data_IF_728095721916
#
_entry.id   IF_728095721916
#
_cell.length_a   1.000
_cell.length_b   1.000
_cell.length_c   1.000
_cell.angle_alpha   90.00
_cell.angle_beta   90.00
_cell.angle_gamma   90.00
#
_symmetry.space_group_name_H-M   'P 1'
#
loop_
_entity.id
_entity.type
_entity.pdbx_description
1 polymer ?
#
# COMPACT_ATOMS: atom_id res chain seq x y z
N UNK A 1 9.30 22.42 12.12
CA UNK A 1 8.27 23.05 12.76
C UNK A 1 7.56 22.02 11.60
N UNK A 2 6.85 21.55 11.69
CA UNK A 2 5.26 20.64 11.24
C UNK A 2 4.54 21.84 11.27
N UNK A 3 3.84 21.85 9.87
CA UNK A 3 2.47 22.73 10.08
C UNK A 3 1.87 21.65 9.37
N UNK A 4 0.27 22.09 10.24
CA UNK A 4 -0.87 21.53 9.83
C UNK A 4 -1.60 21.73 8.79
N UNK A 5 -1.68 21.33 7.87
CA UNK A 5 -2.17 21.82 6.84
C UNK A 5 -3.98 21.15 6.56
N UNK A 6 -4.63 21.68 6.73
CA UNK A 6 -6.38 21.13 6.62
C UNK A 6 -6.79 21.52 5.38
N UNK A 7 -6.75 21.01 4.19
CA UNK A 7 -7.41 21.02 3.08
C UNK A 7 -8.86 20.21 3.55
N UNK A 8 -9.75 20.65 4.66
CA UNK A 8 -11.09 20.36 4.39
C UNK A 8 -11.66 20.70 3.45
N UNK A 9 -11.70 21.53 2.41
CA UNK A 9 -12.01 22.61 1.85
C UNK A 9 -12.51 21.79 0.63
N UNK A 10 -11.74 21.13 -0.01
CA UNK A 10 -11.84 20.81 -1.57
C UNK A 10 -12.19 19.13 -1.62
N UNK A 11 -11.48 18.19 -0.75
CA UNK A 11 -12.01 17.28 -1.11
C UNK A 11 -12.27 15.87 0.09
N UNK A 12 -12.32 17.08 1.63
CA UNK A 12 -12.70 15.96 2.76
C UNK A 12 -11.29 15.31 3.36
N UNK A 13 -10.53 15.57 2.59
CA UNK A 13 -8.94 15.13 3.44
C UNK A 13 -8.17 15.82 4.59
N UNK A 14 -8.48 15.60 5.52
CA UNK A 14 -7.47 16.86 6.78
C UNK A 14 -5.91 15.58 6.43
N UNK A 15 -4.84 16.57 6.26
CA UNK A 15 -3.70 15.91 6.27
C UNK A 15 -2.36 16.42 7.30
N UNK A 16 -1.58 15.97 8.04
CA UNK A 16 -0.42 16.59 8.55
C UNK A 16 0.65 16.72 6.90
N UNK A 17 0.77 18.03 7.46
CA UNK A 17 1.77 18.09 6.43
C UNK A 17 3.55 18.52 7.27
N UNK A 18 4.59 17.77 6.55
CA UNK A 18 6.08 18.38 6.95
C UNK A 18 6.94 18.47 5.63
N UNK A 19 7.10 19.85 5.90
CA UNK A 19 8.37 20.46 4.92
C UNK A 19 9.52 19.50 4.63
N UNK A 20 9.38 18.70 5.79
CA UNK A 20 11.04 17.74 5.96
C UNK A 20 10.76 16.41 4.92
N UNK A 21 12.08 16.07 4.37
CA UNK A 21 11.69 14.74 3.82
C UNK A 21 11.91 13.78 4.63
N UNK A 22 11.84 12.44 4.65
CA UNK A 22 11.62 11.32 5.19
C UNK A 22 13.46 11.19 4.94
N UNK A 23 13.77 11.14 3.88
CA UNK A 23 15.18 11.13 3.53
C UNK A 23 16.24 11.43 4.90
N UNK A 24 15.80 13.03 5.19
CA UNK A 24 16.68 13.47 6.29
C UNK A 24 16.51 13.04 7.55
N UNK A 25 15.60 12.20 8.00
CA UNK A 25 15.58 11.92 9.38
C UNK A 25 16.63 10.88 9.58
N UNK A 26 17.29 10.29 10.80
CA UNK A 26 17.77 9.12 10.78
C UNK A 26 16.70 8.05 11.21
N UNK A 27 17.37 7.00 11.30
CA UNK A 27 16.59 5.82 12.01
C UNK A 27 15.52 6.36 13.47
N UNK A 28 16.52 6.63 14.56
CA UNK A 28 15.38 7.01 15.79
C UNK A 28 14.33 8.04 15.67
N UNK A 29 15.08 8.97 14.78
CA UNK A 29 14.08 9.99 14.26
C UNK A 29 12.76 9.89 13.66
N UNK A 30 12.61 8.86 13.06
CA UNK A 30 11.84 8.31 12.07
C UNK A 30 10.98 7.61 12.86
N UNK A 31 11.69 6.51 14.03
CA UNK A 31 10.77 5.89 15.13
C UNK A 31 10.12 6.54 16.02
N UNK A 32 10.83 7.55 16.58
CA UNK A 32 9.91 8.80 17.11
C UNK A 32 8.36 9.03 16.29
N UNK A 33 8.85 9.73 15.64
CA UNK A 33 7.66 10.28 14.25
C UNK A 33 6.72 9.48 14.18
N UNK A 34 6.81 8.22 13.74
CA UNK A 34 5.83 7.17 13.58
C UNK A 34 5.24 6.62 15.04
N UNK A 35 5.72 7.05 16.32
CA UNK A 35 5.50 7.04 17.40
C UNK A 35 4.50 8.09 17.97
N UNK A 36 4.54 9.29 17.29
CA UNK A 36 3.43 10.39 17.52
C UNK A 36 2.33 9.95 16.57
N UNK A 37 2.81 9.92 15.31
CA UNK A 37 1.69 10.06 14.37
C UNK A 37 0.86 8.40 15.07
N UNK A 38 1.31 8.16 15.61
CA UNK A 38 0.82 6.78 16.00
C UNK A 38 -0.22 6.52 17.42
N UNK A 39 -0.03 7.82 18.07
CA UNK A 39 -0.64 8.26 19.27
C UNK A 39 -1.80 9.20 18.48
N UNK A 40 -1.50 9.87 16.87
CA UNK A 40 -2.84 10.46 16.92
C UNK A 40 -3.20 10.12 15.55
N UNK A 41 -3.72 8.35 15.50
CA UNK A 41 -4.24 7.68 14.34
C UNK A 41 -5.68 8.11 14.17
N UNK A 42 -6.28 8.12 15.37
CA UNK A 42 -7.77 8.30 15.80
C UNK A 42 -8.24 9.52 15.11
N UNK A 43 -7.52 10.64 15.08
CA UNK A 43 -8.02 11.62 14.66
C UNK A 43 -7.29 12.18 12.92
N UNK A 44 -6.46 11.33 12.54
CA UNK A 44 -5.52 11.54 11.51
C UNK A 44 -5.23 10.76 10.43
N UNK A 45 -5.63 10.90 9.00
CA UNK A 45 -6.24 10.00 8.25
C UNK A 45 -5.10 10.07 7.45
N UNK A 46 -4.10 11.15 6.52
CA UNK A 46 -3.29 11.04 5.85
C UNK A 46 -1.90 11.94 6.38
N UNK A 47 -0.88 11.47 6.24
CA UNK A 47 0.59 12.80 6.33
C UNK A 47 0.94 12.61 5.22
N UNK A 48 1.90 13.97 5.20
CA UNK A 48 2.26 14.14 3.20
C UNK A 48 3.84 14.46 3.83
N UNK A 49 4.88 14.37 3.16
CA UNK A 49 6.04 14.68 3.54
C UNK A 49 6.60 14.70 2.22
N UNK A 50 7.36 16.46 2.15
CA UNK A 50 7.73 16.68 1.01
C UNK A 50 9.25 16.02 0.60
N UNK A 51 9.46 16.18 -0.43
CA UNK A 51 10.64 15.44 -1.00
C UNK A 51 11.90 16.06 -1.01
N UNK A 52 13.52 15.70 -0.88
CA UNK A 52 14.46 16.22 -0.62
C UNK A 52 14.31 17.38 -2.63
N UNK A 53 14.26 16.52 -3.34
CA UNK A 53 14.30 17.10 -4.57
C UNK A 53 15.38 16.25 -5.87
N UNK A 54 15.48 15.01 -4.57
CA UNK A 54 16.59 14.21 -5.58
C UNK A 54 15.53 13.12 -6.59
N UNK A 55 14.68 12.44 -5.72
CA UNK A 55 12.90 12.03 -6.97
C UNK A 55 12.14 12.84 -7.67
N UNK A 56 11.83 12.27 -8.78
CA UNK A 56 10.99 12.80 -9.26
C UNK A 56 9.80 12.56 -9.14
N UNK A 57 9.93 10.81 -8.65
CA UNK A 57 8.45 9.94 -8.60
C UNK A 57 8.24 10.42 -7.08
N UNK A 58 6.63 10.66 -6.89
CA UNK A 58 6.07 10.48 -5.71
C UNK A 58 5.81 9.22 -5.39
N UNK A 59 5.38 8.91 -3.76
CA UNK A 59 5.15 7.48 -3.24
C UNK A 59 4.13 8.37 -2.84
N UNK A 60 2.86 7.13 -2.68
CA UNK A 60 1.88 6.55 -2.12
C UNK A 60 1.88 5.67 -1.52
N UNK A 61 1.18 5.56 -0.12
CA UNK A 61 1.19 4.59 0.61
C UNK A 61 -0.10 4.54 1.73
N UNK A 62 -0.41 2.91 1.43
CA UNK A 62 -1.84 2.79 2.22
C UNK A 62 -1.19 2.06 3.51
N UNK A 63 -1.50 2.23 4.43
CA UNK A 63 -1.98 0.86 5.66
C UNK A 63 -2.86 0.41 5.61
N UNK A 64 -2.13 -1.25 5.85
CA UNK A 64 -3.29 -2.25 6.12
C UNK A 64 -3.43 -1.95 7.31
N UNK A 65 -4.50 -2.94 7.96
CA UNK A 65 -5.54 -3.34 9.03
C UNK A 65 -4.38 -3.46 10.24
N UNK A 66 -4.67 -2.56 10.91
CA UNK A 66 -3.31 -2.39 12.40
C UNK A 66 -1.67 -1.86 12.20
N UNK A 67 -1.80 -1.20 10.96
CA UNK A 67 -0.71 -0.54 10.63
C UNK A 67 -0.22 0.56 11.17
N UNK A 68 -1.33 1.33 11.23
CA UNK A 68 -1.25 2.91 11.21
C UNK A 68 -0.23 3.62 10.64
N UNK A 69 0.67 3.85 11.39
CA UNK A 69 1.48 4.84 10.54
C UNK A 69 3.02 4.33 10.58
N UNK A 70 3.14 2.78 10.99
CA UNK A 70 4.19 2.12 10.88
C UNK A 70 4.91 1.75 9.60
N UNK A 71 3.94 1.64 8.49
CA UNK A 71 4.57 1.27 6.78
C UNK A 71 5.46 2.51 6.49
N UNK A 72 5.20 3.85 7.16
CA UNK A 72 6.56 4.66 6.50
C UNK A 72 7.61 4.36 6.92
N UNK A 73 7.97 3.48 7.37
CA UNK A 73 9.24 2.73 8.11
C UNK A 73 9.95 2.19 6.08
N UNK A 74 8.94 1.63 5.28
CA UNK A 74 9.51 1.29 3.93
C UNK A 74 9.54 2.85 3.41
N UNK A 75 9.67 3.65 3.38
CA UNK A 75 9.82 4.95 2.79
C UNK A 75 11.01 5.91 3.48
N UNK A 76 11.49 5.04 4.71
CA UNK A 76 12.79 5.46 4.89
C UNK A 76 14.16 5.39 3.76
N UNK A 77 14.89 7.23 3.79
CA UNK A 77 16.08 6.99 3.06
C UNK A 77 15.62 7.59 1.89
N UNK A 78 14.12 7.90 0.88
CA UNK A 78 13.34 7.90 -0.14
C UNK A 78 13.62 9.50 0.03
N UNK A 79 14.29 10.16 -1.33
CA UNK A 79 14.02 11.63 -1.32
C UNK A 79 12.70 11.69 -2.23
N UNK A 80 11.97 10.97 -2.21
CA UNK A 80 10.45 11.25 -2.84
C UNK A 80 9.46 11.90 -1.86
N UNK A 81 8.84 12.56 -2.74
CA UNK A 81 6.99 13.22 -2.06
C UNK A 81 6.61 12.05 -1.57
N UNK A 82 5.88 12.02 -0.04
CA UNK A 82 5.33 10.80 0.69
C UNK A 82 4.05 11.13 0.91
N UNK A 83 2.73 10.29 0.11
CA UNK A 83 1.47 10.49 0.75
C UNK A 83 1.69 9.53 1.34
N UNK A 84 1.13 9.66 2.62
CA UNK A 84 0.64 7.84 3.66
C UNK A 84 -0.43 8.29 3.98
N UNK A 85 -1.53 7.51 3.78
CA UNK A 85 -2.99 7.15 4.31
C UNK A 85 -3.45 5.92 5.14
N UNK A 86 -4.15 6.25 6.14
CA UNK A 86 -4.49 5.27 6.91
C UNK A 86 -5.71 5.66 7.52
N UNK A 87 -6.64 4.34 7.65
CA UNK A 87 -8.17 4.77 8.40
C UNK A 87 -8.31 3.74 9.59
N UNK A 88 -8.30 3.95 10.85
CA UNK A 88 -8.78 3.30 11.68
C UNK A 88 -10.18 2.58 11.90
N UNK A 89 -11.00 3.86 11.14
CA UNK A 89 -11.94 3.87 11.32
C UNK A 89 -13.07 2.68 9.52
N UNK A 90 -12.03 3.50 8.90
CA UNK A 90 -12.97 2.21 7.16
C UNK A 90 -11.24 1.72 6.97
N UNK A 91 -11.15 0.20 7.19
CA UNK A 91 -10.02 -0.15 6.88
C UNK A 91 -9.40 -0.72 5.98
N UNK A 92 -10.79 -0.53 5.15
CA UNK A 92 -10.72 -0.87 3.39
C UNK A 92 -10.84 0.43 2.72
N UNK A 93 -10.54 1.30 3.83
CA UNK A 93 -10.81 2.90 2.64
C UNK A 93 -12.37 3.04 2.05
N UNK A 94 -13.31 2.54 2.61
CA UNK A 94 -14.81 3.32 2.31
C UNK A 94 -15.48 4.45 2.20
N UNK A 95 -14.42 4.96 3.02
CA UNK A 95 -15.25 6.24 4.01
C UNK A 95 -14.83 6.26 5.33
N UNK A 96 -15.02 7.45 5.75
CA UNK A 96 -15.03 8.10 7.47
C UNK A 96 -14.89 8.83 7.50
N UNK A 97 -14.95 9.33 8.99
CA UNK A 97 -15.00 10.67 9.29
C UNK A 97 -13.15 11.15 9.51
N UNK A 98 -12.31 10.21 8.95
CA UNK A 98 -10.86 10.61 8.87
C UNK A 98 -10.30 10.51 7.13
N UNK A 99 -10.69 10.23 6.38
CA UNK A 99 -10.64 9.92 4.84
C UNK A 99 -12.00 9.67 4.11
N UNK A 100 -12.46 10.05 2.90
CA UNK A 100 -13.50 9.95 2.11
C UNK A 100 -12.95 8.46 1.68
N UNK A 101 -13.68 8.49 0.71
CA UNK A 101 -13.51 6.29 0.17
C UNK A 101 -12.45 6.92 -0.49
N UNK A 102 -12.00 5.61 -1.37
CA UNK A 102 -10.99 5.49 -2.19
C UNK A 102 -11.14 6.38 -3.44
N UNK A 103 -12.64 6.82 -4.00
CA UNK A 103 -13.01 7.62 -5.29
C UNK A 103 -12.22 8.87 -4.52
N UNK A 104 -12.80 9.01 -3.60
CA UNK A 104 -12.52 11.04 -2.81
C UNK A 104 -10.85 10.90 -3.08
N UNK A 105 -10.26 9.64 -2.42
CA UNK A 105 -8.75 9.58 -2.33
C UNK A 105 -8.21 10.03 -3.66
N UNK A 106 -8.59 9.29 -4.63
CA UNK A 106 -7.97 9.25 -6.25
C UNK A 106 -8.51 10.75 -6.52
N UNK A 107 -9.51 11.13 -6.47
CA UNK A 107 -9.63 12.89 -6.97
C UNK A 107 -8.59 13.66 -6.60
N UNK A 108 -8.61 13.44 -4.89
CA UNK A 108 -7.12 14.01 -4.15
C UNK A 108 -5.91 13.91 -4.75
N UNK A 109 -5.70 12.93 -4.62
CA UNK A 109 -3.59 12.72 -5.25
C UNK A 109 -4.26 12.86 -6.93
N UNK A 110 -4.94 12.87 -8.09
CA UNK A 110 -4.97 13.73 -8.96
C UNK A 110 -4.59 15.29 -9.06
N UNK A 111 -5.58 15.73 -8.45
CA UNK A 111 -5.13 17.54 -7.73
C UNK A 111 -3.72 17.37 -7.27
N UNK A 112 -2.85 17.15 -6.45
CA UNK A 112 -2.09 17.03 -6.07
C UNK A 112 -0.59 16.52 -6.57
N UNK A 113 -0.60 15.89 -7.07
CA UNK A 113 0.31 15.14 -8.28
C UNK A 113 0.11 15.37 -9.78
N UNK A 114 -1.22 15.82 -10.34
CA UNK A 114 -1.52 16.07 -11.71
C UNK A 114 -1.54 17.27 -11.76
N UNK A 115 -1.64 18.22 -10.74
CA UNK A 115 -1.94 19.81 -11.30
C UNK A 115 -0.68 20.70 -11.51
N UNK A 116 0.69 20.08 -11.36
CA UNK A 116 1.61 20.88 -12.07
C UNK A 116 1.82 20.95 -13.18
N UNK A 117 2.19 22.13 -13.90
CA UNK A 117 2.26 22.27 -15.67
C UNK A 117 2.81 22.26 -16.60
N UNK A 118 3.84 21.34 -15.48
CA UNK A 118 5.23 20.57 -16.47
C UNK A 118 5.10 19.11 -15.89
N UNK A 119 3.66 18.38 -16.84
CA UNK A 119 3.81 16.95 -16.81
C UNK A 119 2.82 16.26 -15.63
N UNK A 120 2.60 15.06 -15.63
CA UNK A 120 2.49 14.29 -14.83
C UNK A 120 3.28 13.67 -14.00
N UNK A 121 3.77 14.01 -13.11
CA UNK A 121 4.79 13.43 -12.57
C UNK A 121 4.72 11.75 -12.03
N UNK A 122 5.53 10.99 -12.38
CA UNK A 122 5.70 9.69 -12.01
C UNK A 122 4.83 9.20 -10.30
N UNK A 123 3.96 8.25 -10.35
CA UNK A 123 3.83 8.09 -8.78
C UNK A 123 3.99 6.51 -8.64
N UNK A 124 4.80 6.09 -7.74
CA UNK A 124 4.24 4.41 -7.16
C UNK A 124 3.49 4.55 -5.74
N UNK A 125 2.58 3.69 -5.82
CA UNK A 125 1.35 3.44 -5.50
C UNK A 125 2.12 1.92 -4.56
N UNK A 126 2.03 2.20 -2.52
CA UNK A 126 2.44 0.85 -2.25
C UNK A 126 1.54 0.54 -0.99
N UNK A 127 1.38 -0.65 -1.03
CA UNK A 127 0.39 -0.98 0.39
C UNK A 127 0.51 -2.32 0.70
N UNK A 128 0.20 -2.97 2.20
CA UNK A 128 0.08 -4.31 2.26
C UNK A 128 -1.79 -4.89 2.83
N UNK A 129 -1.85 -5.94 2.63
CA UNK A 129 -3.34 -6.53 3.20
C UNK A 129 -4.62 -5.55 2.55
N UNK A 130 -5.54 -4.82 3.36
CA UNK A 130 -6.37 -3.56 3.12
C UNK A 130 -5.92 -2.37 2.47
N UNK A 131 -4.38 -2.14 2.92
CA UNK A 131 -3.32 -1.10 1.81
C UNK A 131 -3.75 -1.70 0.67
N UNK A 132 -2.91 -2.72 0.81
CA UNK A 132 -2.52 -3.53 -0.92
C UNK A 132 -3.56 -3.43 -1.63
N UNK A 133 -4.93 -3.55 -1.03
CA UNK A 133 -6.47 -3.46 -2.08
C UNK A 133 -6.44 -1.80 -2.61
N UNK A 134 -6.12 -1.08 -1.39
CA UNK A 134 -6.49 0.48 -1.83
C UNK A 134 -5.13 0.69 -2.55
N UNK A 135 -4.19 0.03 -2.70
CA UNK A 135 -2.91 1.02 -4.17
C UNK A 135 -3.45 -0.04 -5.30
N UNK A 136 -3.90 -1.21 -5.17
CA UNK A 136 -4.52 -1.79 -6.68
C UNK A 136 -5.70 -0.78 -7.03
N UNK A 137 -6.66 -0.45 -6.38
CA UNK A 137 -7.67 0.26 -6.62
C UNK A 137 -7.76 1.46 -7.46
N UNK A 138 -6.72 2.46 -6.07
CA UNK A 138 -6.41 3.63 -6.63
C UNK A 138 -5.68 3.36 -8.49
N UNK A 139 -4.56 2.16 -8.38
CA UNK A 139 -3.90 2.17 -9.52
C UNK A 139 -4.94 1.86 -11.14
N UNK A 140 -5.86 1.33 -10.66
CA UNK A 140 -7.58 1.17 -11.50
C UNK A 140 -7.98 2.87 -11.84
N UNK A 141 -8.19 3.28 -11.02
CA UNK A 141 -8.47 4.88 -11.07
C UNK A 141 -7.26 5.66 -11.82
N UNK A 142 -6.34 5.44 -11.56
CA UNK A 142 -5.53 6.46 -11.82
C UNK A 142 -4.17 5.31 -12.96
N UNK A 143 -4.53 5.38 -14.13
CA UNK A 143 -4.04 3.96 -14.78
C UNK A 143 -2.68 3.93 -15.18
N UNK A 144 -1.79 5.67 -14.85
CA UNK A 144 -0.57 5.86 -15.36
C UNK A 144 0.54 5.54 -14.18
N UNK A 145 -0.12 4.97 -12.67
CA UNK A 145 0.60 5.00 -11.64
C UNK A 145 1.24 3.53 -11.40
N UNK A 146 2.22 3.52 -10.93
CA UNK A 146 3.04 2.41 -10.58
C UNK A 146 2.50 1.61 -9.37
N UNK A 147 2.16 0.38 -9.45
CA UNK A 147 1.64 0.02 -8.48
C UNK A 147 2.23 -1.39 -7.70
N UNK A 148 2.75 -1.51 -6.53
CA UNK A 148 3.43 -2.65 -5.82
C UNK A 148 2.39 -2.81 -4.87
N UNK A 149 1.45 -4.09 -4.94
CA UNK A 149 0.82 -4.32 -3.69
C UNK A 149 1.24 -5.88 -3.13
N UNK A 150 1.08 -5.81 -1.36
CA UNK A 150 1.30 -6.57 -1.01
C UNK A 150 0.29 -7.81 -0.24
N UNK A 151 -0.12 -9.21 -0.41
CA UNK A 151 -1.23 -9.84 0.36
C UNK A 151 -2.22 -9.03 0.01
N UNK A 152 -2.59 -8.30 -0.93
CA UNK A 152 -3.98 -7.46 -1.50
C UNK A 152 -5.24 -7.89 -0.75
N UNK A 153 -6.51 -8.11 -0.43
CA UNK A 153 -8.08 -8.51 -0.42
C UNK A 153 -8.37 -7.53 -1.87
N UNK A 154 -8.23 -8.49 -2.35
CA UNK A 154 -8.90 -7.95 -4.14
C UNK A 154 -10.71 -8.30 -4.31
N UNK A 155 -11.15 -8.75 -3.42
CA UNK A 155 -12.95 -8.08 -3.71
C UNK A 155 -13.69 -9.08 -2.52
N UNK A 156 -15.09 -8.85 -2.26
CA UNK A 156 -15.74 -9.13 -1.23
C UNK A 156 -15.79 -10.61 -1.53
N UNK A 157 -15.46 -10.95 0.03
CA UNK A 157 -15.35 -12.60 0.13
C UNK A 157 -15.80 -13.55 1.56
N UNK A 158 -16.81 -12.58 1.90
CA UNK A 158 -17.46 -12.93 3.30
C UNK A 158 -18.21 -14.24 2.93
N UNK A 159 -19.53 -14.05 2.06
CA UNK A 159 -20.31 -15.25 1.39
C UNK A 159 -19.87 -16.11 1.13
N UNK A 160 -18.41 -16.15 -0.02
CA UNK A 160 -18.23 -17.29 -0.21
C UNK A 160 -17.09 -18.19 0.86
N UNK A 161 -16.56 -17.57 1.79
CA UNK A 161 -15.66 -17.94 3.06
C UNK A 161 -16.73 -18.89 3.55
N UNK A 162 -18.52 -18.04 3.71
CA UNK A 162 -19.34 -18.83 4.77
C UNK A 162 -19.78 -20.51 4.05
N UNK A 163 -19.18 -20.56 2.52
CA UNK A 163 -19.81 -21.48 1.76
C UNK A 163 -18.62 -22.38 2.21
N UNK A 164 -17.22 -22.55 2.59
CA UNK A 164 -16.33 -23.27 2.60
C UNK A 164 -16.38 -23.85 4.04
N UNK A 165 -16.08 -25.43 3.47
CA UNK A 165 -15.37 -26.33 5.03
C UNK A 165 -14.45 -25.85 5.23
N UNK A 166 -13.81 -24.88 6.06
CA UNK A 166 -13.16 -24.31 6.54
C UNK A 166 -12.97 -25.01 8.03
N UNK A 167 -11.69 -25.91 8.22
CA UNK A 167 -11.52 -25.89 10.31
C UNK A 167 -11.71 -24.69 11.16
N UNK A 168 -13.06 -25.06 11.97
CA UNK A 168 -13.37 -23.75 12.94
C UNK A 168 -11.96 -23.97 13.97
N UNK A 169 -10.69 -24.61 13.80
CA UNK A 169 -9.12 -23.84 14.20
C UNK A 169 -8.93 -23.01 13.80
N UNK A 170 -9.07 -22.67 12.41
CA UNK A 170 -8.39 -21.36 11.71
C UNK A 170 -9.53 -20.21 12.03
N UNK A 171 -8.91 -19.08 12.36
CA UNK A 171 -9.35 -18.13 12.97
C UNK A 171 -9.82 -17.02 11.62
N UNK A 172 -10.22 -17.42 10.18
CA UNK A 172 -11.34 -16.95 9.52
C UNK A 172 -11.10 -15.18 9.31
N UNK A 173 -10.87 -14.46 8.51
CA UNK A 173 -11.42 -13.22 8.03
C UNK A 173 -11.72 -12.96 7.18
N UNK A 174 -12.78 -11.57 6.99
CA UNK A 174 -13.56 -11.56 5.72
C UNK A 174 -13.33 -9.81 5.32
N UNK A 175 -13.28 -9.69 4.27
CA UNK A 175 -13.45 -8.05 3.52
C UNK A 175 -14.52 -7.69 3.63
N UNK A 176 -15.07 -6.77 4.07
CA UNK A 176 -16.71 -6.03 3.78
C UNK A 176 -17.15 -6.34 2.57
N UNK A 177 -18.70 -6.29 2.22
CA UNK A 177 -19.67 -6.94 0.97
C UNK A 177 -19.28 -5.37 -0.02
N UNK A 178 -19.40 -3.73 0.68
CA UNK A 178 -18.87 -2.79 -0.08
C UNK A 178 -17.59 -2.77 -0.68
N UNK A 179 -16.89 -3.21 -0.36
CA UNK A 179 -15.29 -3.99 -1.25
C UNK A 179 -15.64 -3.98 -2.64
N UNK A 180 -14.84 -3.10 -3.66
CA UNK A 180 -14.71 -3.17 -4.90
C UNK A 180 -13.99 -4.16 -5.38
N UNK A 181 -14.77 -4.88 -6.33
CA UNK A 181 -14.11 -6.11 -7.08
C UNK A 181 -12.85 -5.17 -7.83
N UNK A 182 -11.86 -5.88 -7.41
CA UNK A 182 -10.54 -5.33 -8.40
C UNK A 182 -10.28 -6.02 -10.00
N UNK A 183 -10.69 -7.28 -9.58
CA UNK A 183 -10.67 -7.61 -11.39
C UNK A 183 -12.01 -7.24 -11.88
N UNK A 184 -12.89 -6.41 -11.44
CA UNK A 184 -13.98 -5.60 -12.29
C UNK A 184 -13.50 -4.38 -12.66
N UNK A 185 -13.03 -3.96 -11.64
CA UNK A 185 -12.60 -2.49 -11.53
C UNK A 185 -10.88 -2.63 -12.73
N UNK A 186 -10.19 -3.31 -13.31
CA UNK A 186 -9.17 -4.03 -14.14
C UNK A 186 -9.65 -4.32 -15.08
N UNK A 187 -10.29 -4.80 -15.76
CA UNK A 187 -11.59 -5.05 -16.61
C UNK A 187 -12.03 -3.96 -17.51
N UNK A 188 -12.11 -2.77 -17.26
CA UNK A 188 -12.35 -1.27 -17.63
C UNK A 188 -10.83 -0.42 -17.66
N UNK A 189 -10.38 -0.69 -17.00
CA UNK A 189 -8.97 0.03 -16.98
C UNK A 189 -8.03 0.16 -17.95
N UNK A 190 -7.27 1.00 -19.16
CA UNK A 190 -6.60 1.13 -19.70
C UNK A 190 -5.42 1.59 -19.38
N UNK A 191 -4.64 0.66 -18.35
CA UNK A 191 -3.54 1.11 -17.99
C UNK A 191 -2.25 1.10 -18.71
N UNK A 192 -1.17 2.00 -18.23
CA UNK A 192 0.36 2.61 -18.74
C UNK A 192 1.04 1.93 -17.78
N UNK A 193 0.66 2.08 -16.61
CA UNK A 193 1.52 2.04 -15.18
C UNK A 193 1.68 0.44 -14.91
N UNK A 194 2.83 0.01 -14.45
CA UNK A 194 2.97 -1.41 -13.95
C UNK A 194 2.23 -1.52 -12.88
N UNK A 195 1.49 -3.00 -12.87
CA UNK A 195 1.06 -3.25 -11.27
C UNK A 195 1.11 -4.33 -11.34
N UNK A 196 1.92 -4.43 -10.09
CA UNK A 196 2.35 -5.93 -9.63
C UNK A 196 1.87 -6.39 -8.06
N UNK A 197 1.00 -7.81 -7.76
CA UNK A 197 0.92 -8.05 -6.54
C UNK A 197 1.74 -9.45 -6.16
N UNK A 198 2.23 -8.96 -5.34
CA UNK A 198 2.86 -10.46 -4.30
C UNK A 198 2.01 -10.94 -3.29
N UNK A 199 2.00 -12.00 -3.08
CA UNK A 199 1.16 -12.58 -2.35
C UNK A 199 1.96 -14.01 -1.61
N UNK A 200 1.60 -14.10 -0.57
CA UNK A 200 2.55 -15.20 0.41
C UNK A 200 2.38 -16.50 -0.06
N UNK A 201 3.44 -17.13 -0.05
CA UNK A 201 3.07 -19.11 -0.49
C UNK A 201 2.07 -19.16 0.42
N UNK A 202 2.20 -19.33 1.73
CA UNK A 202 0.86 -20.29 2.76
C UNK A 202 0.93 -18.95 3.61
N UNK A 203 -0.16 -18.91 4.85
CA UNK A 203 -0.33 -17.96 5.83
C UNK A 203 0.02 -19.61 6.97
N UNK A 204 0.45 -20.71 6.95
CA UNK A 204 0.61 -21.35 7.89
C UNK A 204 1.39 -21.06 9.18
N UNK A 205 2.67 -19.56 8.72
CA UNK A 205 3.01 -19.40 10.10
C UNK A 205 2.15 -18.06 10.62
N UNK A 206 1.02 -17.82 10.07
CA UNK A 206 0.44 -16.64 10.51
C UNK A 206 0.45 -17.04 12.12
N UNK A 207 1.06 -15.82 13.13
CA UNK A 207 0.84 -15.81 14.52
C UNK A 207 -0.48 -16.53 15.07
N UNK A 208 -0.52 -17.34 15.96
CA UNK A 208 -1.32 -18.25 16.67
C UNK A 208 -2.29 -17.06 16.96
N UNK A 209 -2.28 -16.15 17.01
CA UNK A 209 -3.29 -14.99 17.18
C UNK A 209 -3.41 -13.85 16.09
N UNK A 210 -3.23 -14.16 14.89
CA UNK A 210 -3.28 -13.43 13.65
C UNK A 210 -3.71 -14.39 12.48
N UNK A 211 -4.96 -13.99 12.18
CA UNK A 211 -6.17 -13.98 11.40
C UNK A 211 -6.00 -15.37 9.80
N UNK A 212 -6.42 -15.91 9.43
CA UNK A 212 -6.00 -16.44 8.04
C UNK A 212 -7.51 -15.63 7.11
N UNK A 213 -6.19 -15.29 5.97
CA UNK A 213 -7.29 -14.23 4.78
C UNK A 213 -7.03 -14.95 3.66
N UNK A 214 -6.97 -16.19 3.69
CA UNK A 214 -6.69 -16.65 2.40
C UNK A 214 -5.95 -16.07 1.51
N UNK A 215 -5.26 -15.80 1.02
CA UNK A 215 -4.80 -14.97 0.05
C UNK A 215 -4.69 -15.80 -1.39
N UNK A 216 -4.18 -17.03 -1.06
CA UNK A 216 -4.65 -17.56 -2.52
C UNK A 216 -5.87 -17.49 -3.16
N UNK A 217 -6.98 -17.31 -2.73
CA UNK A 217 -8.24 -16.88 -3.25
C UNK A 217 -8.54 -15.72 -4.05
N UNK A 218 -7.67 -14.70 -2.79
CA UNK A 218 -7.41 -13.45 -3.66
C UNK A 218 -6.91 -13.09 -4.59
N UNK A 219 -5.56 -13.64 -4.66
CA UNK A 219 -4.52 -14.21 -5.49
C UNK A 219 -5.33 -14.91 -6.83
N UNK A 220 -5.74 -15.97 -6.61
CA UNK A 220 -6.96 -16.98 -8.23
C UNK A 220 -7.55 -16.04 -8.56
N UNK A 221 -8.36 -14.77 -7.77
CA UNK A 221 -9.60 -13.73 -8.25
C UNK A 221 -8.74 -13.13 -9.55
N UNK A 222 -7.66 -12.56 -9.19
CA UNK A 222 -6.51 -11.45 -10.07
C UNK A 222 -5.76 -12.63 -11.38
N UNK A 223 -5.10 -13.30 -10.98
CA UNK A 223 -4.35 -14.07 -11.63
C UNK A 223 -4.47 -13.93 -13.38
N UNK A 224 -5.96 -13.76 -13.71
CA UNK A 224 -5.99 -13.80 -14.75
C UNK A 224 -6.11 -12.33 -15.64
N UNK A 225 -6.02 -11.66 -14.59
CA UNK A 225 -6.22 -9.68 -15.37
C UNK A 225 -4.94 -9.85 -15.46
N UNK A 226 -4.90 -9.54 -17.07
CA UNK A 226 -3.80 -9.41 -17.98
C UNK A 226 -2.67 -7.66 -17.43
N UNK A 227 -3.14 -6.78 -16.87
CA UNK A 227 -2.38 -5.70 -16.62
C UNK A 227 -1.75 -6.14 -15.06
N UNK A 228 -2.00 -7.20 -14.33
CA UNK A 228 -1.35 -6.97 -13.01
C UNK A 228 -0.52 -8.01 -13.52
N UNK A 229 0.72 -8.19 -12.50
CA UNK A 229 1.89 -9.34 -12.70
C UNK A 229 1.40 -9.88 -11.24
N UNK A 230 1.30 -11.09 -11.04
CA UNK A 230 1.05 -11.67 -9.77
C UNK A 230 1.97 -12.61 -9.68
N UNK A 231 2.41 -12.18 -8.32
CA UNK A 231 3.74 -12.93 -7.94
C UNK A 231 3.71 -13.66 -6.88
N UNK A 232 4.21 -14.74 -6.51
CA UNK A 232 4.15 -15.59 -4.99
C UNK A 232 5.22 -15.53 -4.42
N UNK A 233 5.59 -14.95 -3.39
CA UNK A 233 6.77 -15.07 -2.67
C UNK A 233 6.88 -16.11 -1.29
N UNK A 234 8.07 -16.63 -1.28
CA UNK A 234 8.82 -17.58 -0.25
C UNK A 234 8.24 -17.01 1.17
N UNK A 235 7.01 -16.54 1.64
CA UNK A 235 6.59 -16.13 3.03
C UNK A 235 5.56 -17.44 3.35
N UNK A 236 5.26 -17.72 4.70
CA UNK A 236 4.14 -17.52 5.32
C UNK A 236 3.65 -17.23 6.22
N UNK A 237 3.16 -15.71 6.03
CA UNK A 237 2.43 -14.92 6.93
C UNK A 237 1.59 -14.01 5.71
N UNK A 238 0.80 -13.87 6.47
CA UNK A 238 0.11 -12.72 5.27
C UNK A 238 1.07 -11.27 4.98
N UNK A 239 1.39 -10.59 6.35
CA UNK A 239 2.13 -9.51 6.72
C UNK A 239 3.33 -9.78 5.94
N UNK A 240 3.78 -10.06 4.75
CA UNK A 240 5.19 -9.75 4.12
C UNK A 240 6.04 -9.16 4.53
N UNK A 241 5.76 -8.05 4.62
CA UNK A 241 6.38 -6.43 5.13
C UNK A 241 6.51 -6.42 6.73
N UNK A 242 5.68 -7.43 7.37
CA UNK A 242 6.37 -7.14 8.52
C UNK A 242 7.54 -7.86 8.57
N UNK A 243 8.50 -7.14 9.60
CA UNK A 243 9.81 -7.03 9.85
C UNK A 243 11.07 -7.64 8.72
N UNK A 244 10.43 -6.99 7.89
CA UNK A 244 11.16 -6.67 5.96
C UNK A 244 11.26 -5.32 5.94
N UNK A 245 11.16 -4.22 6.59
CA UNK A 245 10.82 -2.88 6.21
C UNK A 245 12.45 -2.48 5.35
N UNK A 246 12.98 -3.15 5.78
CA UNK A 246 14.92 -2.13 5.34
C UNK A 246 14.71 -3.22 3.67
N UNK A 247 14.31 -4.33 3.87
CA UNK A 247 14.56 -4.81 2.12
C UNK A 247 13.01 -3.77 1.25
N UNK A 248 11.92 -3.86 1.88
CA UNK A 248 11.18 -3.36 0.99
C UNK A 248 11.77 -1.87 0.91
N UNK A 249 12.11 -1.34 1.66
CA UNK A 249 12.94 0.32 1.57
C UNK A 249 13.70 0.49 0.64
N UNK A 250 14.93 -0.27 0.23
CA UNK A 250 15.88 -0.58 -0.71
C UNK A 250 15.18 -0.82 -2.01
N UNK A 251 14.67 -1.82 -2.42
CA UNK A 251 13.29 -2.26 -3.71
C UNK A 251 12.48 -0.96 -4.07
N UNK A 252 11.65 0.03 -3.06
CA UNK A 252 11.03 0.61 -3.17
C UNK A 252 11.81 2.37 -4.21
N UNK A 253 13.01 2.07 -3.38
CA UNK A 253 13.59 3.32 -3.88
C UNK A 253 13.98 2.67 -5.06
N UNK A 254 14.72 1.28 -5.82
CA UNK A 254 14.86 1.08 -6.55
C UNK A 254 13.61 1.68 -7.75
N UNK A 255 12.59 1.14 -7.45
CA UNK A 255 11.36 1.53 -8.43
C UNK A 255 10.76 2.89 -8.51
N UNK A 256 11.19 3.88 -7.14
CA UNK A 256 10.81 4.90 -7.66
C UNK A 256 12.12 5.73 -8.25
N UNK A 257 13.14 5.37 -8.37
CA UNK A 257 14.11 5.70 -9.72
C UNK A 257 14.06 5.21 -10.80
N UNK A 258 13.03 3.97 -11.21
CA UNK A 258 12.69 3.85 -12.14
C UNK A 258 11.40 4.51 -12.70
N UNK A 259 11.04 5.45 -12.21
CA UNK A 259 9.61 5.90 -12.76
C UNK A 259 10.09 6.73 -13.85
N UNK A 260 8.89 6.39 -14.92
CA UNK A 260 8.62 6.76 -16.23
C UNK A 260 9.89 5.92 -17.33
N UNK A 261 10.12 4.66 -16.56
CA UNK A 261 11.15 3.61 -17.40
C UNK A 261 10.17 2.88 -17.54
N UNK A 262 10.65 2.09 -18.74
CA UNK A 262 9.82 1.17 -19.34
C UNK A 262 9.40 -0.27 -18.07
N UNK A 263 8.08 -0.87 -18.16
CA UNK A 263 7.18 -2.07 -17.45
C UNK A 263 8.49 -3.04 -17.28
N UNK A 264 9.31 -3.08 -18.42
CA UNK A 264 10.12 -4.62 -18.13
C UNK A 264 10.96 -4.31 -16.81
N UNK A 265 12.06 -3.00 -17.09
CA UNK A 265 12.82 -2.88 -16.02
C UNK A 265 12.26 -2.85 -14.39
N UNK A 266 10.46 -2.34 -14.49
CA UNK A 266 10.12 -2.62 -13.11
C UNK A 266 9.59 -4.16 -12.61
N UNK A 267 9.45 -4.72 -13.33
CA UNK A 267 9.42 -5.68 -13.11
C UNK A 267 10.50 -6.59 -12.66
N UNK A 268 11.71 -6.09 -13.22
CA UNK A 268 12.87 -7.28 -12.90
C UNK A 268 13.34 -6.62 -11.68
N UNK A 269 12.95 -5.78 -11.08
CA UNK A 269 12.88 -4.48 -9.95
C UNK A 269 12.04 -5.91 -8.63
N UNK A 270 11.30 -6.17 -9.17
CA UNK A 270 9.49 -6.93 -8.22
C UNK A 270 10.06 -8.49 -8.39
N UNK A 271 10.84 -8.75 -9.41
CA UNK A 271 11.48 -9.65 -9.32
C UNK A 271 12.54 -10.32 -8.13
N UNK A 272 13.24 -9.49 -8.52
CA UNK A 272 14.66 -9.67 -7.21
C UNK A 272 14.09 -9.34 -5.87
N UNK A 273 12.68 -8.34 -5.96
CA UNK A 273 12.24 -8.42 -4.02
C UNK A 273 11.90 -9.77 -4.53
N UNK A 274 10.96 -10.49 -5.06
CA UNK A 274 10.20 -11.42 -4.43
C UNK A 274 11.31 -12.70 -4.31
N UNK A 275 12.30 -12.90 -5.24
CA UNK A 275 13.62 -13.77 -4.85
C UNK A 275 14.15 -13.57 -3.25
N UNK A 276 14.54 -12.22 -3.05
CA UNK A 276 15.04 -11.38 -1.98
C UNK A 276 14.01 -11.94 -0.48
N UNK A 277 12.68 -12.02 -0.95
CA UNK A 277 11.76 -12.53 0.21
C UNK A 277 12.62 -14.45 0.34
N UNK A 278 13.20 -14.34 1.69
CA UNK A 278 13.05 -15.93 2.20
C UNK A 278 12.06 -15.88 3.20
N UNK A 279 12.26 -17.44 3.58
CA UNK A 279 11.17 -17.89 4.93
C UNK A 279 11.88 -17.11 6.11
N UNK A 280 11.29 -16.53 6.45
CA UNK A 280 11.95 -16.45 8.03
C UNK A 280 12.05 -17.20 8.70
N UNK A 281 13.25 -18.15 9.23
CA UNK A 281 13.33 -18.95 10.26
C UNK A 281 13.39 -18.43 11.78
N UNK A 282 13.88 -17.07 11.45
CA UNK A 282 14.11 -16.15 12.72
C UNK A 282 13.77 -15.22 12.69
N UNK A 283 12.85 -13.86 13.53
CA UNK A 283 12.92 -12.50 14.13
C UNK A 283 14.34 -11.67 13.78
N UNK A 284 14.69 -11.12 13.29
CA UNK A 284 14.98 -9.68 12.95
C UNK A 284 15.01 -9.22 14.39
N UNK A 285 16.29 -8.99 14.57
CA UNK A 285 16.37 -8.21 16.42
C UNK A 285 16.40 -6.88 15.67
#
# INVERSE_FOLDING_TARGET
>A
MNVDFQDIVNHGISFKYSPTSLSSLTLDELRHLIFELNALSEELGCVVFEGDGSSKTDLVIFGGNLERFSMLSVARGLGSRVFYFQDTVSWWYGGSNLLPDIDGIAAFLRRYIGRQPIGRRPCLVFGQSSGGYAALALGAMCPHYDVLACSPQTFPDADLKRRLNISPSLAVQHTPDYLLDIEDLYRTSSRTGMAAAIFSASEFTNPYYNHFWMDHLHMVKIAHVPSIDTFLAASSNHSIVFQRARLFSEFLKELVEAGGKKARVKREIVQRLVHAIQPSDAPDE
#
